data_IF_065946952991
#
_entry.id   IF_065946952991
#
_cell.length_a   1.000
_cell.length_b   1.000
_cell.length_c   1.000
_cell.angle_alpha   90.00
_cell.angle_beta   90.00
_cell.angle_gamma   90.00
#
_symmetry.space_group_name_H-M   'P 1'
#
loop_
_entity.id
_entity.type
_entity.pdbx_description
1 polymer ?
#
# COMPACT_ATOMS: atom_id res chain seq x y z
N UNK A 1 27.36 -2.41 5.16
CA UNK A 1 26.00 -1.93 4.99
C UNK A 1 25.13 -3.11 5.85
N UNK A 2 24.99 -2.46 6.63
CA UNK A 2 24.03 -3.01 8.12
C UNK A 2 22.88 -4.03 7.27
N UNK A 3 23.05 -4.83 7.90
CA UNK A 3 21.18 -5.95 7.31
C UNK A 3 20.21 -5.42 8.36
N UNK A 4 19.98 -4.51 9.37
CA UNK A 4 19.51 -3.94 10.10
C UNK A 4 18.53 -2.84 9.28
N UNK A 5 19.44 -2.21 8.88
CA UNK A 5 18.87 -1.20 7.49
C UNK A 5 18.37 -1.42 6.10
N UNK A 6 18.51 -2.61 5.96
CA UNK A 6 18.26 -2.95 4.59
C UNK A 6 16.88 -3.66 5.19
N UNK A 7 16.47 -4.51 6.36
CA UNK A 7 15.58 -4.92 6.73
C UNK A 7 14.29 -3.96 6.66
N UNK A 8 14.55 -2.64 7.26
CA UNK A 8 13.57 -1.65 7.44
C UNK A 8 13.55 -0.76 6.61
N UNK A 9 14.19 -1.23 4.86
CA UNK A 9 13.71 0.01 3.72
C UNK A 9 12.86 -1.04 3.46
N UNK A 10 13.35 -2.18 3.36
CA UNK A 10 12.29 -3.62 2.72
C UNK A 10 10.80 -3.64 3.62
N UNK A 11 11.07 -3.30 4.53
CA UNK A 11 9.72 -2.95 5.35
C UNK A 11 8.71 -1.82 4.73
N UNK A 12 9.75 -0.91 4.54
CA UNK A 12 8.77 0.59 4.17
C UNK A 12 8.56 0.52 2.68
N UNK A 13 8.98 -0.17 1.66
CA UNK A 13 8.57 -0.02 0.40
C UNK A 13 7.78 -1.46 -0.17
N UNK A 14 7.75 -2.35 0.50
CA UNK A 14 6.97 -3.41 0.67
C UNK A 14 5.45 -3.31 0.12
N UNK A 15 4.57 -2.73 0.49
CA UNK A 15 3.10 -2.81 0.74
C UNK A 15 3.31 -1.92 -0.84
N UNK A 16 3.91 -0.78 -0.88
CA UNK A 16 3.91 0.45 -2.30
C UNK A 16 4.16 -0.36 -3.27
N UNK A 17 5.01 -1.45 -3.43
CA UNK A 17 5.73 -2.51 -4.53
C UNK A 17 5.13 -3.65 -5.03
N UNK A 18 3.68 -4.14 -3.93
CA UNK A 18 3.31 -5.03 -4.12
C UNK A 18 1.90 -4.42 -4.33
N UNK A 19 1.27 -3.05 -4.27
CA UNK A 19 0.50 -2.62 -4.66
C UNK A 19 0.56 -2.25 -6.21
N UNK A 20 1.60 -1.86 -6.70
CA UNK A 20 1.76 -1.33 -8.17
C UNK A 20 1.80 -2.75 -8.98
N UNK A 21 2.28 -3.64 -8.34
CA UNK A 21 1.87 -5.06 -9.17
C UNK A 21 1.08 -5.25 -8.98
N UNK A 22 0.44 -5.69 -8.12
CA UNK A 22 -0.91 -6.19 -8.55
C UNK A 22 -2.25 -5.36 -9.11
N UNK A 23 -1.73 -4.10 -9.78
CA UNK A 23 -2.44 -3.09 -10.62
C UNK A 23 -2.19 -2.90 -11.61
N UNK A 24 -0.80 -3.41 -12.31
CA UNK A 24 -0.55 -3.47 -13.46
C UNK A 24 -0.92 -4.99 -14.37
N UNK A 25 -0.66 -6.22 -13.31
CA UNK A 25 -0.91 -7.56 -14.18
C UNK A 25 -2.41 -7.46 -14.99
N UNK A 26 -3.81 -7.25 -14.55
CA UNK A 26 -5.14 -7.33 -15.03
C UNK A 26 -5.34 -6.56 -16.17
N UNK A 27 -4.44 -5.15 -16.40
CA UNK A 27 -4.81 -4.97 -17.76
C UNK A 27 -4.31 -5.26 -18.51
N UNK A 28 -3.43 -5.93 -18.53
CA UNK A 28 -2.48 -6.85 -19.79
C UNK A 28 -3.12 -8.47 -20.16
N UNK A 29 -3.94 -9.08 -19.41
CA UNK A 29 -4.33 -10.12 -19.43
C UNK A 29 -5.86 -10.65 -19.85
N UNK A 30 -6.46 -9.53 -19.66
CA UNK A 30 -8.19 -9.39 -20.21
C UNK A 30 -8.25 -10.25 -21.66
N UNK A 31 -8.57 -11.91 -21.41
CA UNK A 31 -8.73 -12.36 -22.99
C UNK A 31 -9.42 -11.25 -24.05
N UNK A 32 -10.15 -10.63 -23.28
CA UNK A 32 -10.85 -9.77 -23.92
C UNK A 32 -10.82 -8.98 -24.75
N UNK A 33 -9.96 -8.07 -24.58
CA UNK A 33 -8.98 -7.08 -24.94
C UNK A 33 -8.03 -7.62 -26.10
N UNK A 34 -7.79 -8.97 -26.05
CA UNK A 34 -7.05 -9.91 -26.69
C UNK A 34 -7.70 -9.92 -28.01
N UNK A 35 -9.32 -10.72 -27.88
CA UNK A 35 -9.76 -10.60 -28.63
C UNK A 35 -10.58 -9.99 -29.78
N UNK A 36 -10.70 -8.41 -28.87
CA UNK A 36 -11.25 -7.20 -30.01
C UNK A 36 -10.19 -7.07 -30.83
N UNK A 37 -8.84 -6.42 -30.17
CA UNK A 37 -7.95 -6.64 -31.22
C UNK A 37 -7.68 -7.39 -32.65
N UNK A 38 -7.58 -8.36 -32.01
CA UNK A 38 -7.54 -9.35 -33.75
C UNK A 38 -8.68 -9.52 -34.18
N UNK A 39 -10.26 -9.00 -34.14
CA UNK A 39 -10.82 -9.27 -35.10
C UNK A 39 -10.63 -7.78 -35.61
N UNK A 40 -9.86 -6.25 -35.23
CA UNK A 40 -9.61 -5.30 -35.60
C UNK A 40 -9.19 -5.48 -36.82
N UNK A 41 -7.65 -6.48 -36.78
CA UNK A 41 -6.41 -6.45 -37.38
C UNK A 41 -6.85 -7.17 -38.15
N UNK A 42 -8.02 -8.18 -38.55
CA UNK A 42 -8.40 -9.56 -39.22
C UNK A 42 -9.14 -8.70 -40.44
N UNK A 43 -9.83 -7.32 -40.49
CA UNK A 43 -10.50 -6.53 -41.51
C UNK A 43 -9.55 -5.54 -42.32
N UNK A 44 -9.38 -6.09 -43.73
CA UNK A 44 -8.82 -5.52 -44.71
C UNK A 44 -9.69 -4.68 -44.94
N UNK A 45 -9.16 -3.32 -44.61
CA UNK A 45 -10.01 -1.42 -44.98
C UNK A 45 -8.68 -0.41 -45.16
N UNK A 46 -8.86 0.15 -45.99
CA UNK A 46 -8.01 1.65 -46.51
C UNK A 46 -7.62 2.17 -45.43
N UNK A 47 -6.44 2.58 -44.80
CA UNK A 47 -5.58 2.64 -43.73
C UNK A 47 -6.43 4.23 -42.92
N UNK A 48 -7.31 4.56 -43.60
CA UNK A 48 -7.60 6.07 -42.91
C UNK A 48 -9.30 5.10 -42.77
N UNK A 49 -9.45 4.43 -42.90
CA UNK A 49 -10.79 3.34 -42.04
C UNK A 49 -10.65 3.03 -40.76
N UNK A 50 -9.36 1.80 -41.31
CA UNK A 50 -8.67 1.77 -39.71
C UNK A 50 -8.13 2.57 -38.67
N UNK A 51 -8.07 4.09 -38.92
CA UNK A 51 -7.73 5.02 -37.88
C UNK A 51 -8.89 5.68 -37.64
N UNK A 52 -9.88 5.98 -38.22
CA UNK A 52 -10.97 6.18 -37.82
C UNK A 52 -11.79 5.43 -36.66
N UNK A 53 -11.55 4.01 -37.10
CA UNK A 53 -12.21 3.34 -36.15
C UNK A 53 -11.24 2.60 -35.08
N UNK A 54 -10.30 3.04 -34.84
CA UNK A 54 -9.03 3.08 -33.69
C UNK A 54 -9.42 4.13 -33.21
N UNK A 55 -10.09 5.48 -33.08
CA UNK A 55 -10.27 6.71 -32.74
C UNK A 55 -11.90 6.72 -32.61
N UNK A 56 -12.62 5.99 -33.19
CA UNK A 56 -13.72 5.57 -32.60
C UNK A 56 -14.28 4.46 -31.77
N UNK A 57 -13.58 3.67 -31.18
CA UNK A 57 -13.09 2.51 -30.22
C UNK A 57 -12.74 3.59 -29.01
N UNK A 58 -11.67 4.24 -29.80
CA UNK A 58 -11.37 5.49 -28.13
C UNK A 58 -12.03 6.56 -27.81
N UNK A 59 -13.02 7.28 -29.17
CA UNK A 59 -13.29 8.45 -28.29
C UNK A 59 -15.13 8.12 -27.89
N UNK A 60 -15.93 7.35 -28.97
CA UNK A 60 -17.31 7.73 -28.97
C UNK A 60 -18.55 6.63 -29.37
N UNK A 61 -18.09 5.43 -29.77
CA UNK A 61 -19.14 4.43 -30.59
C UNK A 61 -19.76 3.05 -29.42
N UNK A 62 -20.38 3.26 -28.74
CA UNK A 62 -21.59 2.99 -28.19
C UNK A 62 -21.19 2.17 -26.63
N UNK A 63 -22.29 3.14 -26.04
CA UNK A 63 -23.53 2.60 -25.94
C UNK A 63 -24.08 1.14 -25.90
N UNK A 64 -22.83 0.33 -25.68
CA UNK A 64 -23.54 -0.41 -23.84
C UNK A 64 -23.67 0.36 -22.57
N UNK A 65 -23.72 0.03 -21.97
CA UNK A 65 -24.00 0.60 -20.52
C UNK A 65 -22.19 0.78 -20.48
N UNK A 66 -21.70 1.79 -20.68
CA UNK A 66 -20.53 2.17 -19.54
C UNK A 66 -20.95 0.86 -18.20
N UNK A 67 -20.70 0.14 -18.04
CA UNK A 67 -21.45 -0.03 -16.34
C UNK A 67 -19.77 0.24 -16.41
N UNK A 68 -19.75 1.45 -16.02
CA UNK A 68 -19.20 2.16 -14.57
C UNK A 68 -19.52 1.31 -13.75
N UNK A 69 -18.85 0.40 -12.89
CA UNK A 69 -19.21 -0.43 -12.43
C UNK A 69 -19.72 -1.83 -12.71
N UNK A 70 -18.26 -2.11 -13.14
CA UNK A 70 -17.52 -3.72 -12.40
C UNK A 70 -16.97 -2.92 -11.73
N UNK A 71 -17.54 -2.27 -11.25
CA UNK A 71 -17.44 -1.77 -9.03
C UNK A 71 -16.65 -3.23 -8.51
N UNK A 72 -15.74 -3.49 -8.62
CA UNK A 72 -14.34 -3.93 -7.76
C UNK A 72 -14.63 -3.19 -6.39
N UNK A 73 -15.81 -2.61 -5.84
CA UNK A 73 -15.83 -2.03 -4.76
C UNK A 73 -16.36 -2.79 -3.74
N UNK A 74 -16.71 -4.26 -3.73
CA UNK A 74 -16.25 -5.18 -2.32
C UNK A 74 -14.96 -5.14 -1.89
N UNK A 75 -14.29 -5.26 -3.08
CA UNK A 75 -12.73 -6.10 -3.23
C UNK A 75 -12.09 -4.31 -2.30
N UNK A 76 -12.39 -3.25 -2.93
CA UNK A 76 -11.53 -1.82 -2.99
C UNK A 76 -12.18 -1.97 -1.11
N UNK A 77 -13.31 -1.94 -1.28
CA UNK A 77 -14.11 -1.52 0.14
C UNK A 77 -13.28 -2.87 1.17
N UNK A 78 -13.15 -3.95 0.98
CA UNK A 78 -12.33 -4.68 1.50
C UNK A 78 -10.95 -4.45 2.22
N UNK A 79 -10.29 -3.99 1.05
CA UNK A 79 -8.89 -3.60 0.90
C UNK A 79 -8.77 -2.70 1.58
N UNK A 80 -9.42 -1.56 2.07
CA UNK A 80 -9.37 -0.35 2.79
C UNK A 80 -9.72 -0.94 4.09
N UNK A 81 -10.62 -1.63 4.56
CA UNK A 81 -11.06 -2.11 5.59
C UNK A 81 -9.95 -2.99 6.39
N UNK A 82 -9.38 -3.91 5.48
CA UNK A 82 -8.37 -4.69 5.85
C UNK A 82 -6.62 -3.77 5.97
N UNK A 83 -6.66 -2.88 5.09
CA UNK A 83 -5.63 -1.42 5.59
C UNK A 83 -5.55 -0.95 6.61
N UNK A 84 -6.94 -0.48 7.43
CA UNK A 84 -7.25 0.20 8.37
C UNK A 84 -6.81 -0.58 9.49
N UNK A 85 -7.03 -1.81 9.80
CA UNK A 85 -7.29 -3.05 10.67
C UNK A 85 -5.78 -3.50 10.50
N UNK A 86 -4.96 -3.25 9.29
CA UNK A 86 -3.36 -3.97 9.74
C UNK A 86 -2.61 -2.41 10.40
N UNK A 87 -3.16 -1.14 9.77
CA UNK A 87 -2.73 0.30 10.39
C UNK A 87 -3.15 0.53 11.66
N UNK A 88 -3.96 0.05 12.38
CA UNK A 88 -4.49 -0.11 13.55
C UNK A 88 -3.76 -0.89 14.71
N UNK A 89 -3.71 -2.19 14.05
CA UNK A 89 -2.83 -3.36 14.93
C UNK A 89 -1.00 -2.94 14.98
N UNK A 90 -0.57 -2.14 14.02
CA UNK A 90 0.59 -1.79 13.42
C UNK A 90 0.83 -0.72 14.84
N UNK A 91 -0.41 0.04 15.14
CA UNK A 91 -0.49 1.15 16.07
C UNK A 91 -0.36 0.80 17.01
N UNK A 92 -1.09 -0.45 17.73
CA UNK A 92 -0.50 -0.92 18.86
C UNK A 92 -0.05 -1.70 19.40
N UNK A 93 0.77 -2.50 18.23
CA UNK A 93 2.25 -3.38 18.31
C UNK A 93 3.29 -2.65 18.30
N UNK A 94 3.25 -1.38 17.66
CA UNK A 94 4.66 -0.58 17.68
C UNK A 94 5.23 -0.75 18.63
N UNK A 95 6.54 -1.44 18.92
CA UNK A 95 7.39 -1.75 20.26
C UNK A 95 7.61 -0.22 20.63
N UNK A 96 7.66 0.13 21.71
CA UNK A 96 7.59 2.03 22.47
C UNK A 96 8.92 1.34 22.63
N UNK A 97 9.99 2.60 22.15
CA UNK A 97 11.11 2.69 22.47
C UNK A 97 11.34 2.86 23.79
N UNK A 98 12.85 2.18 24.01
CA UNK A 98 13.32 2.38 25.94
C UNK A 98 12.89 3.57 26.18
N UNK A 99 12.94 4.62 25.82
CA UNK A 99 13.44 6.21 26.34
C UNK A 99 12.54 6.63 25.92
N UNK A 100 10.78 5.80 26.44
CA UNK A 100 9.51 5.92 26.73
C UNK A 100 9.07 5.80 27.53
N UNK A 101 8.33 6.38 27.99
CA UNK A 101 7.48 5.54 29.43
C UNK A 101 6.32 4.54 28.59
N UNK A 102 6.34 3.01 29.47
CA UNK A 102 5.88 2.51 28.60
C UNK A 102 4.08 1.99 29.38
N UNK A 103 3.79 3.15 30.10
CA UNK A 103 2.71 3.36 30.42
C UNK A 103 2.18 4.44 30.00
N UNK A 104 2.34 5.52 30.09
CA UNK A 104 2.13 7.08 29.65
C UNK A 104 2.66 7.34 28.13
N UNK A 105 4.07 6.85 27.81
CA UNK A 105 4.25 6.91 26.53
C UNK A 105 5.28 8.30 26.41
N UNK A 106 4.97 9.07 27.25
CA UNK A 106 6.09 10.06 27.61
C UNK A 106 7.43 10.20 27.54
N UNK A 107 8.02 11.14 26.79
CA UNK A 107 9.57 10.89 26.18
C UNK A 107 10.15 11.12 27.42
N UNK A 108 10.91 9.73 27.57
CA UNK A 108 11.96 10.40 29.44
C UNK A 108 13.53 10.65 28.91
N UNK A 109 13.65 11.14 27.55
CA UNK A 109 15.04 11.50 27.72
C UNK A 109 15.63 12.88 28.35
N UNK A 110 16.40 12.63 29.28
CA UNK A 110 17.14 13.69 30.39
C UNK A 110 16.60 13.54 31.36
N UNK A 111 15.60 12.17 31.55
CA UNK A 111 15.21 12.13 32.97
C UNK A 111 16.01 11.49 33.99
N UNK A 112 16.78 12.20 35.16
CA UNK A 112 17.36 11.27 36.12
C UNK A 112 16.73 10.47 37.29
N UNK A 113 15.73 11.06 37.18
CA UNK A 113 14.81 11.17 38.94
C UNK A 113 14.32 9.58 38.43
N UNK A 114 14.50 8.42 37.32
CA UNK A 114 14.00 7.15 37.65
C UNK A 114 12.49 7.29 37.78
N UNK A 115 11.45 7.91 37.84
CA UNK A 115 9.90 8.04 37.44
C UNK A 115 9.61 9.18 36.57
N UNK A 116 8.49 8.18 35.76
CA UNK A 116 7.58 9.03 34.86
C UNK A 116 7.11 10.40 35.83
N UNK A 117 7.08 12.01 35.21
CA UNK A 117 6.57 13.18 35.75
C UNK A 117 4.99 13.19 35.12
N UNK A 118 4.56 12.34 34.53
CA UNK A 118 3.25 12.82 34.12
C UNK A 118 2.13 11.43 35.36
N UNK A 119 3.08 9.80 35.12
CA UNK A 119 1.94 9.09 35.09
C UNK A 119 2.75 8.56 37.16
N UNK A 120 4.02 8.90 37.49
CA UNK A 120 4.93 8.50 38.32
C UNK A 120 5.03 7.23 38.33
N UNK A 121 5.04 6.25 37.44
CA UNK A 121 5.50 5.19 36.75
C UNK A 121 7.25 4.99 37.27
N UNK A 122 7.93 3.39 37.52
CA UNK A 122 9.15 3.51 37.90
C UNK A 122 9.66 2.97 36.49
N UNK A 123 10.56 3.86 35.80
CA UNK A 123 11.16 3.86 34.27
C UNK A 123 12.41 2.57 35.03
N UNK A 124 12.62 1.19 34.28
CA UNK A 124 13.51 1.26 33.86
C UNK A 124 14.24 1.83 33.20
N UNK A 125 15.31 2.19 34.10
CA UNK A 125 16.24 3.20 33.51
C UNK A 125 17.02 1.98 33.21
N UNK A 126 17.92 1.59 32.13
CA UNK A 126 18.78 0.56 31.32
C UNK A 126 20.27 0.72 32.07
N UNK A 127 20.11 0.33 33.59
CA UNK A 127 21.22 0.53 34.04
C UNK A 127 22.62 0.40 33.79
N UNK A 128 23.72 1.83 33.52
CA UNK A 128 24.60 1.78 33.21
C UNK A 128 25.97 1.18 34.18
N UNK A 129 25.51 -0.66 34.13
CA UNK A 129 26.47 -1.09 34.87
C UNK A 129 26.63 -2.68 34.81
N UNK A 130 27.42 -2.74 33.61
CA UNK A 130 28.08 -4.01 33.83
C UNK A 130 28.82 -3.54 32.39
N UNK A 131 29.99 -2.71 32.31
CA UNK A 131 31.18 -3.09 32.08
C UNK A 131 32.16 -3.09 33.01
N UNK A 132 32.45 -4.34 33.57
CA UNK A 132 33.67 -4.87 34.40
C UNK A 132 34.40 -6.49 34.13
#
# INVERSE_FOLDING_TARGET
MNRRRLKQRLLKWGPTLLGILVCAVPLARSAYFQRQLARLFAQDGPAEQQMARLFAMFTGGALGPVTIVDFDWPYYVAAVLLALIAARFWWLYRPIPLDHCQVCRYDLTGNVTGRCPECGAATVSPGRGERS
#
